data_IF_051680790482
#
_entry.id   IF_051680790482
#
_cell.length_a   1.000
_cell.length_b   1.000
_cell.length_c   1.000
_cell.angle_alpha   90.00
_cell.angle_beta   90.00
_cell.angle_gamma   90.00
#
_symmetry.space_group_name_H-M   'P 1'
#
loop_
_entity.id
_entity.type
_entity.pdbx_description
1 polymer ?
#
# COMPACT_ATOMS: atom_id res chain seq x y z
N UNK A 1 5.28 17.38 11.91
CA UNK A 1 4.41 18.41 10.69
C UNK A 1 5.07 17.95 9.43
N UNK A 2 4.48 16.80 8.36
CA UNK A 2 5.06 16.47 7.73
C UNK A 2 4.90 17.75 6.62
N UNK A 3 5.97 17.75 5.28
CA UNK A 3 5.74 18.41 3.85
C UNK A 3 5.07 18.09 3.43
N UNK A 4 4.05 18.99 2.85
CA UNK A 4 2.77 18.72 2.19
C UNK A 4 3.89 17.77 0.83
N UNK A 5 5.07 18.13 0.17
CA UNK A 5 5.58 17.55 -1.22
C UNK A 5 5.84 15.82 -0.56
N UNK A 6 6.25 15.90 0.80
CA UNK A 6 6.97 14.63 0.62
C UNK A 6 5.62 13.91 1.25
N UNK A 7 4.60 14.35 2.02
CA UNK A 7 3.27 13.83 1.93
C UNK A 7 2.51 13.16 0.56
N UNK A 8 3.10 14.07 -0.41
CA UNK A 8 2.49 13.49 -1.53
C UNK A 8 3.09 12.65 -2.24
N UNK A 9 4.32 12.62 -2.36
CA UNK A 9 5.17 11.70 -2.76
C UNK A 9 4.91 10.27 -2.24
N UNK A 10 4.80 10.46 -0.86
CA UNK A 10 3.94 8.89 0.22
C UNK A 10 3.11 8.34 -0.56
N UNK A 11 1.80 9.90 -0.69
CA UNK A 11 0.44 9.50 -1.69
C UNK A 11 0.64 8.32 -2.46
N UNK A 12 1.96 8.84 -3.74
CA UNK A 12 1.84 8.48 -4.86
C UNK A 12 2.89 6.77 -4.71
N UNK A 13 3.84 6.58 -3.92
CA UNK A 13 4.49 5.64 -3.90
C UNK A 13 3.31 4.34 -3.20
N UNK A 14 2.31 4.61 -2.39
CA UNK A 14 1.20 4.01 -2.17
C UNK A 14 0.31 3.19 -3.13
N UNK A 15 -0.13 4.39 -4.20
CA UNK A 15 -0.82 4.63 -5.19
C UNK A 15 -0.10 3.59 -6.32
N UNK A 16 0.99 3.73 -6.63
CA UNK A 16 1.47 2.71 -7.65
C UNK A 16 1.73 1.36 -6.63
N UNK A 17 1.76 0.94 -5.80
CA UNK A 17 1.81 -0.12 -4.67
C UNK A 17 0.48 -0.99 -4.82
N UNK A 18 -0.39 0.08 -4.86
CA UNK A 18 -1.95 -0.67 -4.75
C UNK A 18 -2.49 -0.54 -6.41
N UNK A 19 -1.84 -0.13 -7.47
CA UNK A 19 -2.08 -0.55 -8.80
C UNK A 19 -1.64 -2.36 -8.64
N UNK A 20 -0.12 -2.05 -8.29
CA UNK A 20 0.92 -3.53 -8.95
C UNK A 20 -0.23 -4.19 -7.85
N UNK A 21 -0.53 -4.28 -6.70
CA UNK A 21 -1.59 -5.13 -5.71
C UNK A 21 -2.79 -5.34 -6.54
N UNK A 22 -3.55 -4.62 -7.16
CA UNK A 22 -4.96 -5.06 -7.50
C UNK A 22 -4.93 -5.31 -8.69
N UNK A 23 -3.36 -5.69 -9.72
CA UNK A 23 -3.42 -5.88 -10.86
C UNK A 23 -2.68 -7.32 -10.74
N UNK A 24 -2.24 -7.93 -9.13
CA UNK A 24 -1.82 -8.65 -9.22
C UNK A 24 -2.72 -9.79 -8.45
N UNK A 25 -3.91 -8.71 -7.65
CA UNK A 25 -4.97 -9.77 -7.26
C UNK A 25 -6.13 -10.32 -8.69
N UNK A 26 -6.48 -9.23 -9.44
CA UNK A 26 -7.60 -9.76 -10.45
C UNK A 26 -6.75 -10.92 -11.22
N UNK A 27 -5.59 -11.04 -11.54
CA UNK A 27 -4.69 -11.83 -12.07
C UNK A 27 -4.81 -13.37 -11.29
N UNK A 28 -4.81 -13.11 -10.36
CA UNK A 28 -4.54 -14.37 -9.42
C UNK A 28 -5.65 -15.11 -8.52
N UNK A 29 -7.15 -14.57 -8.64
CA UNK A 29 -7.76 -14.83 -7.82
C UNK A 29 -9.43 -14.75 -9.07
N UNK A 30 -9.04 -14.50 -10.26
CA UNK A 30 -10.23 -14.67 -11.18
C UNK A 30 -10.35 -15.79 -11.13
N UNK A 31 -11.83 -16.33 -11.76
CA UNK A 31 -12.60 -17.58 -11.92
C UNK A 31 -12.15 -17.35 -13.55
N UNK A 32 -11.64 -18.43 -13.75
CA UNK A 32 -11.58 -18.61 -15.35
C UNK A 32 -12.67 -18.81 -16.00
N UNK A 33 -13.62 -18.32 -16.69
CA UNK A 33 -14.82 -18.43 -17.04
C UNK A 33 -14.66 -19.85 -18.43
N UNK A 34 -15.43 -20.48 -18.40
CA UNK A 34 -15.48 -21.94 -19.27
C UNK A 34 -15.55 -21.65 -20.46
N UNK A 35 -14.58 -21.25 -21.60
CA UNK A 35 -14.69 -21.46 -22.93
C UNK A 35 -16.32 -22.10 -23.64
N UNK A 36 -16.85 -20.64 -23.60
CA UNK A 36 -18.36 -20.92 -24.51
C UNK A 36 -18.03 -22.17 -25.42
N UNK A 37 -18.59 -23.69 -25.42
CA UNK A 37 -18.31 -24.45 -26.67
C UNK A 37 -19.00 -24.02 -28.26
N UNK A 38 -18.55 -24.16 -28.89
CA UNK A 38 -18.76 -23.58 -30.21
C UNK A 38 -19.73 -24.61 -30.50
N UNK A 39 -20.59 -23.85 -31.20
CA UNK A 39 -22.20 -24.38 -31.69
C UNK A 39 -21.85 -25.55 -32.60
N UNK A 40 -20.44 -25.62 -33.33
CA UNK A 40 -20.37 -27.17 -33.92
C UNK A 40 -19.23 -27.75 -33.50
N UNK A 41 -19.82 -29.25 -32.69
CA UNK A 41 -18.69 -29.97 -32.15
C UNK A 41 -17.18 -30.10 -32.88
N UNK A 42 -17.05 -29.82 -33.98
CA UNK A 42 -15.94 -29.90 -34.98
C UNK A 42 -14.97 -28.86 -34.75
N UNK A 43 -15.40 -28.18 -34.07
CA UNK A 43 -14.07 -26.63 -33.70
C UNK A 43 -13.25 -26.48 -32.99
N UNK A 44 -13.39 -27.64 -31.63
CA UNK A 44 -12.27 -27.75 -30.66
C UNK A 44 -10.66 -28.05 -31.88
N UNK A 45 -10.02 -27.06 -31.22
CA UNK A 45 -8.69 -27.19 -31.59
C UNK A 45 -8.52 -28.88 -31.16
N UNK A 46 -7.37 -29.32 -30.96
CA UNK A 46 -7.02 -30.80 -30.51
C UNK A 46 -5.93 -30.35 -29.63
N UNK A 47 -6.58 -30.27 -28.10
CA UNK A 47 -5.56 -29.98 -27.22
C UNK A 47 -4.49 -30.67 -27.20
N UNK A 48 -4.58 -31.78 -27.35
CA UNK A 48 -3.77 -33.22 -26.76
C UNK A 48 -2.32 -33.00 -27.77
N UNK A 49 -2.13 -31.82 -28.43
CA UNK A 49 -0.92 -31.20 -29.44
C UNK A 49 -0.51 -29.87 -28.69
N UNK A 50 -1.03 -29.29 -27.84
CA UNK A 50 -0.76 -28.01 -27.19
C UNK A 50 0.18 -28.48 -25.95
N UNK A 51 1.72 -28.59 -26.10
CA UNK A 51 2.55 -28.81 -25.18
C UNK A 51 2.03 -27.72 -23.89
N UNK A 52 2.11 -27.93 -22.81
CA UNK A 52 1.72 -27.13 -21.82
C UNK A 52 2.99 -26.67 -21.25
N UNK A 53 3.08 -25.26 -21.53
CA UNK A 53 3.84 -24.42 -21.09
C UNK A 53 4.69 -25.18 -19.36
N UNK A 54 5.93 -25.73 -19.40
CA UNK A 54 5.83 -26.32 -18.34
C UNK A 54 6.57 -25.19 -17.42
N UNK A 55 6.34 -24.91 -16.61
CA UNK A 55 6.91 -24.06 -15.41
C UNK A 55 7.15 -24.48 -14.38
N UNK A 56 8.82 -24.90 -14.55
CA UNK A 56 9.47 -25.68 -14.09
C UNK A 56 10.72 -24.31 -13.96
N UNK A 57 11.16 -24.06 -13.14
CA UNK A 57 12.50 -22.99 -13.07
C UNK A 57 13.37 -23.76 -13.35
N UNK A 58 14.52 -23.42 -13.59
CA UNK A 58 15.75 -23.54 -13.83
C UNK A 58 16.62 -24.73 -13.13
N UNK A 59 16.26 -25.90 -12.76
CA UNK A 59 16.93 -27.00 -12.08
C UNK A 59 18.44 -26.68 -12.77
N UNK A 60 19.60 -26.52 -12.00
CA UNK A 60 21.12 -26.47 -12.96
C UNK A 60 20.98 -28.19 -12.95
N UNK A 61 22.05 -27.87 -14.28
CA UNK A 61 21.72 -29.28 -15.01
C UNK A 61 22.76 -30.43 -14.08
N UNK A 62 23.66 -30.23 -13.41
CA UNK A 62 24.39 -31.35 -12.46
C UNK A 62 23.17 -32.18 -11.94
N UNK A 63 22.30 -32.07 -11.35
CA UNK A 63 20.85 -32.92 -11.18
C UNK A 63 20.09 -33.63 -11.65
N UNK A 64 20.55 -33.73 -13.13
CA UNK A 64 19.74 -34.25 -14.14
C UNK A 64 20.55 -35.68 -14.23
N UNK A 65 21.23 -35.71 -14.21
CA UNK A 65 22.57 -36.49 -14.72
C UNK A 65 22.12 -38.27 -13.76
N UNK A 66 21.75 -37.87 -12.40
CA UNK A 66 21.40 -38.92 -11.16
C UNK A 66 20.07 -40.06 -11.43
N UNK A 67 19.05 -39.08 -11.93
CA UNK A 67 18.11 -40.02 -12.48
C UNK A 67 17.98 -41.42 -13.82
N UNK A 68 18.99 -41.01 -14.43
CA UNK A 68 19.33 -41.37 -15.86
C UNK A 68 19.55 -43.12 -16.23
N UNK A 69 19.63 -43.92 -14.87
CA UNK A 69 20.35 -45.23 -14.57
C UNK A 69 19.67 -45.92 -13.26
N UNK A 70 18.32 -46.36 -13.80
CA UNK A 70 17.69 -47.69 -13.65
C UNK A 70 16.22 -48.05 -15.09
N UNK A 71 16.82 -49.03 -15.26
CA UNK A 71 15.75 -50.50 -15.88
C UNK A 71 16.24 -51.78 -15.83
N UNK A 72 15.71 -52.67 -16.19
CA UNK A 72 14.44 -53.18 -16.60
C UNK A 72 13.38 -53.59 -15.59
N UNK A 73 12.73 -54.11 -15.80
CA UNK A 73 11.81 -55.23 -16.51
C UNK A 73 10.79 -55.82 -16.40
N UNK A 74 10.36 -56.42 -17.67
CA UNK A 74 9.01 -57.14 -18.20
C UNK A 74 8.16 -58.04 -17.00
N UNK A 75 6.58 -57.99 -17.59
CA UNK A 75 6.52 -59.51 -17.60
C UNK A 75 4.63 -58.82 -17.64
N UNK A 76 3.71 -60.23 -18.64
CA UNK A 76 2.55 -60.41 -19.09
C UNK A 76 1.67 -60.42 -17.94
N UNK A 77 0.48 -59.84 -18.28
CA UNK A 77 -0.96 -60.41 -17.43
C UNK A 77 -2.40 -60.02 -17.83
N UNK A 78 -3.52 -60.36 -18.50
CA UNK A 78 -4.30 -60.00 -19.60
C UNK A 78 -5.60 -60.90 -18.40
N UNK A 79 -7.00 -59.91 -17.78
CA UNK A 79 -8.29 -60.04 -17.33
C UNK A 79 -9.44 -58.88 -17.44
N UNK A 80 -9.73 -58.82 -17.77
CA UNK A 80 -11.47 -57.73 -17.94
C UNK A 80 -12.64 -58.63 -17.66
N UNK A 81 -14.16 -58.62 -17.20
CA UNK A 81 -14.29 -57.09 -16.60
C UNK A 81 -15.71 -56.88 -15.90
N UNK A 82 -15.86 -56.24 -15.15
CA UNK A 82 -17.77 -56.37 -14.48
C UNK A 82 -17.86 -55.33 -13.48
N UNK A 83 -19.13 -54.92 -12.79
CA UNK A 83 -19.36 -54.19 -12.00
C UNK A 83 -20.55 -54.43 -10.94
N UNK A 84 -21.42 -53.74 -9.98
CA UNK A 84 -21.51 -52.23 -9.93
C UNK A 84 -22.05 -51.68 -8.41
N UNK A 85 -21.80 -50.76 -7.95
CA UNK A 85 -22.65 -49.84 -7.06
C UNK A 85 -23.23 -50.34 -5.59
N UNK A 86 -24.27 -49.71 -4.79
CA UNK A 86 -24.41 -48.13 -4.58
C UNK A 86 -24.57 -47.59 -3.04
N UNK A 87 -24.45 -45.73 -3.20
CA UNK A 87 -24.83 -45.20 -2.28
C UNK A 87 -24.49 -44.81 -1.03
N UNK A 88 -24.67 -43.26 -0.31
CA UNK A 88 -25.90 -42.48 -0.53
C UNK A 88 -25.18 -41.42 -0.06
N UNK A 89 -26.41 -40.69 0.08
CA UNK A 89 -27.14 -39.05 0.52
C UNK A 89 -25.18 -38.02 1.14
N UNK A 90 -25.44 -36.98 0.49
CA UNK A 90 -26.15 -35.89 0.80
C UNK A 90 -26.05 -35.38 2.34
N UNK A 91 -25.43 -33.77 2.39
CA UNK A 91 -25.36 -33.69 3.70
C UNK A 91 -25.01 -31.86 3.50
N UNK A 92 -25.83 -30.79 3.32
CA UNK A 92 -25.56 -29.75 3.38
C UNK A 92 -25.56 -28.87 4.81
N UNK A 93 -24.37 -28.09 4.90
CA UNK A 93 -24.06 -27.29 6.01
C UNK A 93 -23.23 -26.28 5.55
N UNK A 94 -23.71 -25.15 5.65
CA UNK A 94 -22.95 -24.33 6.06
C UNK A 94 -21.97 -23.33 7.06
N UNK A 95 -21.01 -23.14 6.88
CA UNK A 95 -20.16 -22.65 7.79
C UNK A 95 -19.14 -21.45 7.06
N UNK A 96 -20.15 -20.05 7.66
CA UNK A 96 -19.15 -19.22 7.77
C UNK A 96 -17.98 -19.38 8.92
N UNK A 97 -16.79 -20.25 8.03
CA UNK A 97 -15.91 -19.69 8.38
C UNK A 97 -14.62 -18.84 7.93
N UNK A 98 -14.68 -17.80 8.56
CA UNK A 98 -13.23 -17.38 7.61
C UNK A 98 -11.86 -17.89 7.96
N UNK A 99 -11.71 -18.62 6.95
CA UNK A 99 -10.23 -19.08 6.88
C UNK A 99 -9.31 -17.83 6.24
N UNK A 100 -8.40 -18.24 7.53
CA UNK A 100 -6.99 -17.79 7.91
C UNK A 100 -6.08 -18.82 6.97
N UNK A 101 -5.99 -18.85 5.96
CA UNK A 101 -5.49 -19.92 5.12
C UNK A 101 -3.73 -19.53 5.33
N UNK A 102 -3.23 -20.73 6.40
CA UNK A 102 -1.76 -20.42 6.21
C UNK A 102 -1.46 -20.31 5.16
N UNK A 103 -0.17 -19.72 5.18
CA UNK A 103 1.04 -19.48 3.69
C UNK A 103 1.62 -20.67 3.43
N UNK A 104 0.53 -21.30 2.47
CA UNK A 104 1.05 -22.83 1.94
C UNK A 104 2.12 -22.21 0.65
N UNK A 105 3.44 -22.01 1.15
CA UNK A 105 4.64 -21.39 0.29
C UNK A 105 4.67 -22.06 -0.61
N UNK A 106 3.99 -21.85 -1.91
CA UNK A 106 4.74 -22.33 -3.14
C UNK A 106 3.14 -22.84 -4.28
N UNK A 107 2.05 -22.74 -3.53
CA UNK A 107 1.19 -23.21 -4.68
C UNK A 107 0.43 -22.05 -4.58
N UNK A 108 -0.11 -21.42 -6.02
CA UNK A 108 -1.19 -20.41 -6.23
C UNK A 108 -2.32 -20.30 -5.60
N UNK A 109 -2.99 -19.11 -5.15
CA UNK A 109 -4.35 -19.10 -3.98
C UNK A 109 -5.39 -19.63 -5.05
N UNK A 110 -6.56 -20.04 -4.13
CA UNK A 110 -7.70 -20.43 -4.94
C UNK A 110 -8.33 -19.29 -5.47
N UNK A 111 -9.01 -19.78 -6.71
CA UNK A 111 -9.51 -18.49 -6.83
C UNK A 111 -11.15 -17.94 -6.08
N UNK A 112 -11.24 -16.61 -5.89
CA UNK A 112 -12.60 -16.72 -5.61
C UNK A 112 -13.95 -16.71 -5.84
N UNK A 113 -14.80 -16.57 -5.05
CA UNK A 113 -16.27 -17.28 -5.63
C UNK A 113 -16.66 -15.90 -6.60
N UNK A 114 -17.16 -15.56 -7.34
CA UNK A 114 -17.52 -14.42 -8.52
C UNK A 114 -18.23 -13.24 -7.40
N UNK A 115 -18.76 -13.60 -6.60
CA UNK A 115 -19.60 -12.91 -5.95
C UNK A 115 -18.64 -12.41 -4.75
N UNK A 116 -17.93 -12.85 -4.57
CA UNK A 116 -16.89 -12.69 -3.17
C UNK A 116 -15.89 -11.30 -4.36
N UNK A 117 -15.27 -12.12 -5.44
CA UNK A 117 -14.29 -11.06 -6.45
C UNK A 117 -14.96 -9.75 -6.95
N UNK A 118 -16.32 -9.98 -7.32
CA UNK A 118 -17.12 -8.35 -7.61
C UNK A 118 -17.32 -7.75 -6.56
N UNK A 119 -17.34 -8.00 -5.20
CA UNK A 119 -17.33 -7.06 -4.15
C UNK A 119 -15.68 -6.48 -4.25
N UNK A 120 -14.64 -7.31 -3.53
CA UNK A 120 -13.45 -6.73 -3.75
C UNK A 120 -12.84 -5.69 -4.94
N UNK A 121 -13.56 -6.22 -6.47
CA UNK A 121 -12.84 -5.52 -7.35
C UNK A 121 -13.54 -4.15 -7.22
N UNK A 122 -14.71 -3.91 -6.41
CA UNK A 122 -15.26 -2.83 -6.14
C UNK A 122 -14.74 -1.77 -5.30
N UNK A 123 -14.23 -2.54 -4.37
CA UNK A 123 -13.65 -1.63 -3.05
C UNK A 123 -12.64 -1.24 -3.48
N UNK A 124 -11.42 -2.36 -3.92
CA UNK A 124 -9.90 -2.38 -4.75
C UNK A 124 -10.45 -0.46 -5.91
N UNK A 125 -11.51 -0.53 -6.26
CA UNK A 125 -11.75 0.57 -7.28
C UNK A 125 -12.11 1.76 -6.66
N UNK A 126 -12.71 1.68 -5.16
CA UNK A 126 -13.35 2.78 -4.49
C UNK A 126 -11.73 3.14 -3.46
N UNK A 127 -10.81 2.93 -3.17
CA UNK A 127 -10.16 2.81 -2.22
C UNK A 127 -9.17 3.75 -3.76
N UNK A 128 -8.55 3.64 -5.20
CA UNK A 128 -8.02 4.25 -5.98
C UNK A 128 -8.74 4.95 -6.41
N UNK A 129 -10.17 5.60 -6.37
CA UNK A 129 -10.48 6.37 -6.64
C UNK A 129 -10.37 7.75 -5.46
N UNK A 130 -10.64 7.22 -4.00
CA UNK A 130 -10.71 7.75 -2.91
C UNK A 130 -9.13 8.79 -2.64
N UNK A 131 -8.12 8.09 -3.15
CA UNK A 131 -6.47 7.54 -3.36
C UNK A 131 -5.80 8.98 -4.10
N UNK A 132 -6.35 8.78 -5.22
CA UNK A 132 -6.71 9.92 -6.27
C UNK A 132 -7.31 11.50 -5.59
N UNK A 133 -8.31 11.45 -5.59
CA UNK A 133 -9.25 12.96 -4.87
C UNK A 133 -7.85 13.20 -3.55
N UNK A 134 -7.56 12.31 -2.98
CA UNK A 134 -6.49 12.59 -1.63
C UNK A 134 -5.33 13.26 -2.24
N UNK A 135 -4.89 12.64 -3.82
CA UNK A 135 -3.83 13.55 -4.60
C UNK A 135 -4.18 14.73 -4.67
N UNK A 136 -5.46 14.82 -5.27
CA UNK A 136 -5.69 15.96 -6.24
C UNK A 136 -6.34 17.06 -5.18
N UNK A 137 -6.37 16.61 -3.74
CA UNK A 137 -6.60 17.66 -2.87
C UNK A 137 -5.14 18.43 -2.21
N UNK A 138 -4.40 17.21 -2.17
CA UNK A 138 -3.21 17.52 -1.88
C UNK A 138 -2.24 18.68 -2.51
N UNK A 139 -2.42 18.48 -3.86
CA UNK A 139 -2.27 19.27 -4.98
C UNK A 139 -2.50 20.64 -4.67
N UNK A 140 -3.87 20.60 -5.09
CA UNK A 140 -4.65 21.80 -4.61
C UNK A 140 -4.26 22.56 -3.53
N UNK A 141 -3.58 22.12 -2.38
CA UNK A 141 -3.60 22.33 -1.17
C UNK A 141 -1.54 23.12 -1.06
N UNK A 142 -1.33 22.50 -1.75
CA UNK A 142 0.45 22.98 -1.97
C UNK A 142 0.69 24.69 -1.98
N UNK A 143 1.28 25.13 -0.89
CA UNK A 143 1.90 26.42 -0.68
C UNK A 143 2.41 27.19 -1.44
N UNK A 144 1.93 27.99 -2.44
CA UNK A 144 3.31 28.76 -3.85
C UNK A 144 2.44 28.12 -4.92
N UNK A 145 1.59 27.45 -5.13
CA UNK A 145 1.27 27.10 -6.43
C UNK A 145 0.49 28.10 -6.92
N UNK A 146 0.47 28.26 -8.13
CA UNK A 146 -0.24 29.78 -8.75
C UNK A 146 0.77 31.51 -8.61
N UNK A 147 1.66 31.10 -7.76
CA UNK A 147 2.65 32.10 -7.57
C UNK A 147 3.74 32.47 -8.10
N UNK A 148 3.99 33.19 -8.48
CA UNK A 148 5.31 33.31 -9.51
C UNK A 148 6.68 33.39 -8.63
N UNK A 149 7.86 32.65 -8.95
CA UNK A 149 8.91 32.97 -8.56
C UNK A 149 9.22 34.65 -7.93
N UNK A 150 8.79 35.11 -9.05
CA UNK A 150 9.77 36.56 -8.69
C UNK A 150 8.48 37.22 -7.57
N UNK A 151 7.16 36.69 -7.88
CA UNK A 151 6.15 37.14 -6.36
C UNK A 151 6.77 36.21 -5.01
N UNK A 152 7.19 35.47 -5.35
CA UNK A 152 7.80 34.89 -4.18
C UNK A 152 8.72 35.08 -3.40
N UNK A 153 9.87 35.79 -4.04
CA UNK A 153 10.98 36.78 -4.04
C UNK A 153 10.93 38.32 -3.35
N UNK A 154 9.99 38.56 -4.55
CA UNK A 154 9.47 40.01 -3.47
C UNK A 154 8.73 39.55 -2.08
N UNK A 155 8.14 38.76 -2.07
CA UNK A 155 6.95 38.67 -0.48
C UNK A 155 8.10 38.26 0.37
N UNK A 156 9.09 37.30 0.26
CA UNK A 156 10.28 37.33 1.35
C UNK A 156 11.14 38.64 1.79
N UNK A 157 11.58 39.32 0.46
CA UNK A 157 12.13 40.66 0.58
C UNK A 157 11.49 41.63 1.49
N UNK A 158 10.13 41.43 1.58
CA UNK A 158 9.14 42.02 2.26
C UNK A 158 9.17 41.78 3.50
N UNK A 159 8.69 40.33 3.71
CA UNK A 159 9.07 39.74 5.20
C UNK A 159 10.12 39.69 5.83
N UNK A 160 11.24 40.06 5.31
CA UNK A 160 12.64 40.09 6.05
C UNK A 160 12.63 41.71 6.13
N UNK A 161 12.19 42.45 5.98
CA UNK A 161 11.67 44.09 5.88
C UNK A 161 11.01 44.33 7.21
N UNK A 162 9.54 43.55 7.17
CA UNK A 162 9.31 43.35 8.20
C UNK A 162 9.69 42.85 9.88
N UNK A 163 10.25 41.66 9.34
CA UNK A 163 11.13 40.96 10.62
C UNK A 163 12.13 41.90 11.10
N UNK A 164 12.81 42.58 10.71
CA UNK A 164 14.07 43.52 11.06
C UNK A 164 13.18 44.37 12.00
N UNK A 165 12.34 45.22 11.39
CA UNK A 165 11.47 46.37 12.04
C UNK A 165 11.29 45.46 13.29
N UNK A 166 10.42 44.60 13.34
CA UNK A 166 9.56 44.00 14.85
C UNK A 166 10.95 43.85 15.75
N UNK A 167 12.12 43.12 15.22
CA UNK A 167 13.32 42.87 15.77
C UNK A 167 13.62 43.83 16.71
N UNK A 168 13.92 45.24 15.62
CA UNK A 168 14.19 46.52 16.51
C UNK A 168 13.49 46.86 17.48
N UNK A 169 12.18 46.84 16.98
CA UNK A 169 10.80 47.32 18.24
C UNK A 169 11.17 46.37 19.52
N UNK A 170 11.31 44.72 19.10
CA UNK A 170 11.33 43.88 20.70
C UNK A 170 12.85 44.54 21.50
N UNK A 171 13.79 44.87 20.73
CA UNK A 171 15.09 45.44 21.15
C UNK A 171 14.61 46.78 21.97
N UNK A 172 13.94 47.31 21.50
CA UNK A 172 13.36 48.78 22.06
C UNK A 172 12.80 48.99 23.65
N UNK A 173 11.61 47.90 23.23
CA UNK A 173 10.77 47.39 24.41
C UNK A 173 11.43 46.42 25.71
N UNK A 174 13.06 45.55 24.87
CA UNK A 174 13.75 44.79 26.10
C UNK A 174 14.50 46.08 26.51
N UNK A 175 15.10 47.18 26.07
CA UNK A 175 16.22 47.84 26.85
C UNK A 175 15.20 49.01 28.05
N UNK A 176 13.98 49.18 27.22
CA UNK A 176 13.32 49.71 28.15
C UNK A 176 12.57 48.84 29.76
N UNK A 177 12.41 48.03 29.50
CA UNK A 177 11.83 46.63 30.50
C UNK A 177 13.57 46.51 31.35
N UNK A 178 14.60 46.55 30.87
CA UNK A 178 15.54 46.81 31.51
C UNK A 178 16.20 47.31 32.80
N UNK A 179 15.50 49.22 31.94
CA UNK A 179 15.57 50.15 32.98
C UNK A 179 14.45 49.89 33.44
N UNK A 180 13.22 49.78 33.47
CA UNK A 180 11.90 49.51 34.33
C UNK A 180 12.08 48.61 35.34
N UNK A 181 12.47 47.22 35.35
CA UNK A 181 13.53 46.59 35.88
C UNK A 181 14.40 47.06 37.72
N UNK A 182 15.24 47.72 37.00
CA UNK A 182 16.47 48.16 37.71
C UNK A 182 15.72 49.69 38.76
N UNK A 183 15.02 50.12 38.29
CA UNK A 183 14.11 51.08 39.19
C UNK A 183 13.26 50.56 40.04
N UNK A 184 12.49 49.73 39.74
CA UNK A 184 11.38 48.41 40.18
C UNK A 184 12.73 47.52 41.60
N UNK A 185 13.98 47.28 40.90
CA UNK A 185 14.48 46.84 42.01
C UNK A 185 15.53 47.77 43.36
N UNK A 186 15.78 49.00 42.95
CA UNK A 186 16.05 50.26 43.66
C UNK A 186 15.12 50.46 44.78
N UNK A 187 14.04 50.45 44.09
CA UNK A 187 12.69 50.23 45.17
C UNK A 187 12.71 49.59 45.80
N UNK A 188 12.54 48.22 45.35
CA UNK A 188 12.35 46.99 46.78
C UNK A 188 13.40 47.08 47.48
N UNK A 189 14.72 47.18 47.17
CA UNK A 189 15.80 47.54 47.99
C UNK A 189 16.07 48.34 49.01
N UNK A 190 15.41 49.70 48.47
CA UNK A 190 14.65 50.85 49.91
C UNK A 190 13.60 50.70 50.52
N UNK A 191 12.83 49.49 49.92
CA UNK A 191 11.72 48.58 51.37
C UNK A 191 12.26 47.97 52.18
N UNK A 192 13.26 46.97 51.60
CA UNK A 192 13.86 45.65 52.49
C UNK A 192 15.28 46.62 53.70
N UNK A 193 15.82 47.83 52.98
CA UNK A 193 16.62 48.54 53.82
C UNK A 193 15.49 49.11 54.85
N UNK A 194 14.70 49.75 54.42
CA UNK A 194 13.32 50.39 55.61
C UNK A 194 13.38 49.51 56.38
N UNK A 195 12.87 48.63 56.05
CA UNK A 195 11.98 47.44 56.80
C UNK A 195 13.25 46.63 58.04
N UNK A 196 14.40 46.34 57.38
CA UNK A 196 15.37 45.77 58.42
C UNK A 196 16.53 46.70 58.65
N UNK A 197 16.47 47.52 58.17
CA UNK A 197 17.59 48.88 59.14
C UNK A 197 16.80 49.78 60.20
N UNK A 198 15.09 49.45 60.66
CA UNK A 198 14.52 50.35 61.66
C UNK A 198 15.17 49.25 63.06
N UNK A 199 15.55 48.83 63.57
CA UNK A 199 16.27 47.70 64.35
C UNK A 199 17.78 47.82 64.92
#
# INVERSE_FOLDING_TARGET
MADILTQLQTCLDQLATQFYATIGYLTTYHDNSPAIPPPTPTSAPALAKIQKNSTNPPIPASAAAILSQASPSAAAGAVTPGPPAPGAAAGAGGDEAGATAGIEEGLPPRPDSPRTFAARQRELARDLVIKEQQIEYLISVLPGIGSSEQEQERRIRELEGELREVEEERERKVRELRVLRRRVEGVLGAVECGIYGGR
#
